data_IF_474180766673
#
_entry.id   IF_474180766673
#
_cell.length_a   1.000
_cell.length_b   1.000
_cell.length_c   1.000
_cell.angle_alpha   90.00
_cell.angle_beta   90.00
_cell.angle_gamma   90.00
#
_symmetry.space_group_name_H-M   'P 1'
#
loop_
_entity.id
_entity.type
_entity.pdbx_description
1 polymer ?
#
# COMPACT_ATOMS: atom_id res chain seq x y z
N UNK A 1 1.21 -10.04 -10.78
CA UNK A 1 1.46 -11.76 -10.90
C UNK A 1 0.21 -12.73 -11.80
N UNK A 2 0.14 -14.01 -11.83
CA UNK A 2 -0.66 -14.50 -12.33
C UNK A 2 -1.70 -14.70 -11.12
N UNK A 3 -2.98 -14.26 -11.94
CA UNK A 3 -4.48 -14.34 -10.72
C UNK A 3 -4.23 -13.27 -9.63
N UNK A 4 -3.34 -12.26 -9.89
CA UNK A 4 -3.62 -11.33 -8.82
C UNK A 4 -4.80 -10.53 -9.28
N UNK A 5 -5.27 -9.61 -7.95
CA UNK A 5 -6.55 -8.85 -8.37
C UNK A 5 -6.26 -8.21 -7.25
N UNK A 6 -7.07 -7.11 -8.27
CA UNK A 6 -6.89 -5.18 -6.79
C UNK A 6 -8.77 -5.69 -6.71
N UNK A 7 -8.93 -5.13 -5.50
CA UNK A 7 -9.90 -5.43 -4.64
C UNK A 7 -10.06 -4.13 -3.76
N UNK A 8 -9.33 -3.41 -3.37
CA UNK A 8 -9.39 -2.34 -3.00
C UNK A 8 -9.90 -0.87 -3.82
N UNK A 9 -10.60 -0.09 -3.26
CA UNK A 9 -10.70 1.18 -4.48
C UNK A 9 -9.19 1.94 -4.06
N UNK A 10 -8.69 2.86 -4.85
CA UNK A 10 -7.68 3.28 -4.60
C UNK A 10 -7.72 4.81 -3.61
N UNK A 11 -6.40 5.35 -2.89
CA UNK A 11 -6.31 6.13 -2.85
C UNK A 11 -5.24 7.34 -3.24
N UNK A 12 -5.22 8.37 -3.42
CA UNK A 12 -4.73 9.07 -3.54
C UNK A 12 -4.11 10.17 -3.01
N UNK A 13 -2.84 10.55 -2.55
CA UNK A 13 -1.74 11.46 -1.89
C UNK A 13 -1.01 12.36 -1.88
N UNK A 14 -0.65 13.16 -2.37
CA UNK A 14 0.66 13.76 -2.53
C UNK A 14 1.29 13.46 -3.71
N UNK A 15 0.38 12.84 -4.73
CA UNK A 15 1.05 12.25 -6.10
C UNK A 15 1.32 11.19 -6.34
N UNK A 16 1.02 10.43 -4.34
CA UNK A 16 1.39 8.81 -4.26
C UNK A 16 -0.07 8.27 -4.98
N UNK A 17 -0.34 7.17 -5.29
CA UNK A 17 -1.56 5.94 -5.55
C UNK A 17 -1.27 5.02 -4.57
N UNK A 18 -2.25 4.50 -3.87
CA UNK A 18 -2.18 3.51 -2.97
C UNK A 18 -3.50 2.84 -3.08
N UNK A 19 -3.01 1.23 -3.28
CA UNK A 19 -4.15 0.19 -3.43
C UNK A 19 -3.78 -1.33 -2.97
N UNK A 20 -4.04 -2.02 -2.29
CA UNK A 20 -4.02 -3.31 -2.23
C UNK A 20 -4.69 -4.29 -3.44
N UNK A 21 -3.87 -5.44 -3.13
CA UNK A 21 -4.28 -6.40 -4.64
C UNK A 21 -4.08 -7.64 -3.45
N UNK A 22 -4.61 -8.82 -4.11
CA UNK A 22 -4.79 -9.81 -3.38
C UNK A 22 -4.06 -11.29 -4.34
N UNK A 23 -3.07 -11.81 -3.85
CA UNK A 23 -2.73 -12.82 -5.06
C UNK A 23 -2.66 -14.20 -4.07
N UNK A 24 -3.95 -14.97 -5.21
CA UNK A 24 -4.25 -16.22 -4.50
C UNK A 24 -2.90 -17.24 -4.28
N UNK A 25 -2.92 -18.18 -3.09
CA UNK A 25 -2.46 -19.23 -3.26
C UNK A 25 -2.38 -20.06 -4.64
N UNK A 26 -1.25 -20.71 -4.94
CA UNK A 26 -1.33 -21.81 -5.67
C UNK A 26 -0.78 -22.76 -5.07
N UNK A 27 -1.63 -23.69 -3.93
CA UNK A 27 -1.46 -24.86 -3.78
C UNK A 27 -2.60 -25.85 -4.53
N UNK A 28 -1.96 -26.94 -3.90
CA UNK A 28 -2.90 -28.65 -3.90
C UNK A 28 -4.85 -27.83 -3.71
N UNK A 29 -5.38 -28.44 -4.19
CA UNK A 29 -6.92 -27.62 -3.77
C UNK A 29 -7.15 -28.46 -2.74
N UNK A 30 -6.43 -29.33 -1.77
CA UNK A 30 -6.93 -30.42 -1.03
C UNK A 30 -6.04 -29.77 0.61
N UNK A 31 -5.16 -28.43 0.14
CA UNK A 31 -4.94 -27.69 1.01
C UNK A 31 -4.99 -26.48 1.15
N UNK A 32 -5.44 -25.94 1.95
CA UNK A 32 -5.79 -24.52 2.46
C UNK A 32 -4.77 -23.62 2.03
N UNK A 33 -4.75 -22.98 1.51
CA UNK A 33 -3.73 -21.69 1.18
C UNK A 33 -4.74 -20.32 1.55
N UNK A 34 -4.32 -19.48 2.19
CA UNK A 34 -4.84 -18.60 2.51
C UNK A 34 -4.22 -16.70 1.36
N UNK A 35 -3.07 -17.54 0.24
CA UNK A 35 -2.60 -16.37 -0.60
C UNK A 35 -1.92 -15.19 0.05
N UNK A 36 -1.76 -14.25 -0.60
CA UNK A 36 -1.17 -13.04 0.15
C UNK A 36 -1.06 -12.13 -0.53
N UNK A 37 -1.66 -10.65 0.62
CA UNK A 37 -1.62 -9.50 0.10
C UNK A 37 -0.06 -8.54 0.04
N UNK A 38 -0.89 -7.47 -0.89
CA UNK A 38 0.16 -6.48 -1.32
C UNK A 38 -0.57 -5.01 -1.13
N UNK A 39 0.47 -4.16 -0.76
CA UNK A 39 0.11 -2.95 -1.39
C UNK A 39 1.44 -2.35 -2.20
N UNK A 40 0.35 -1.77 -3.03
CA UNK A 40 0.66 -1.26 -3.91
C UNK A 40 0.90 0.33 -3.59
N UNK A 41 2.01 1.30 -4.01
CA UNK A 41 2.69 2.40 -3.54
C UNK A 41 3.33 3.08 -4.39
N UNK A 42 2.66 4.00 -5.83
CA UNK A 42 3.18 4.51 -6.94
C UNK A 42 3.34 5.89 -7.27
N UNK A 43 4.05 6.25 -8.12
CA UNK A 43 3.78 6.99 -8.36
C UNK A 43 2.35 7.55 -9.27
N UNK A 44 1.62 8.34 -9.17
CA UNK A 44 0.04 8.40 -9.32
C UNK A 44 -0.04 8.62 -11.03
N UNK A 45 1.14 9.12 -11.39
CA UNK A 45 1.06 9.37 -13.00
C UNK A 45 2.07 8.58 -13.76
N UNK A 46 3.15 8.42 -13.38
CA UNK A 46 3.82 6.98 -14.22
C UNK A 46 3.98 5.87 -13.69
N UNK A 47 3.27 5.48 -12.33
CA UNK A 47 3.89 4.73 -11.86
C UNK A 47 4.55 3.85 -11.93
N UNK A 48 5.29 4.86 -11.27
CA UNK A 48 7.00 4.49 -10.91
C UNK A 48 7.02 3.78 -9.58
N UNK A 49 7.84 3.34 -8.62
CA UNK A 49 8.51 3.58 -7.59
C UNK A 49 8.80 4.29 -7.10
N UNK A 50 8.30 4.24 -5.42
CA UNK A 50 8.55 5.69 -5.36
C UNK A 50 9.56 4.99 -3.35
N UNK A 51 9.85 4.16 -2.89
CA UNK A 51 10.08 3.36 -1.81
C UNK A 51 11.45 2.94 -2.18
N UNK A 52 12.67 3.10 -1.96
CA UNK A 52 13.85 2.12 -2.27
C UNK A 52 13.74 0.62 -1.46
N UNK A 53 12.82 0.49 0.15
CA UNK A 53 12.81 -0.50 0.78
C UNK A 53 11.57 -1.10 0.78
N UNK A 54 10.72 -1.30 -0.45
CA UNK A 54 9.77 -1.97 -0.21
C UNK A 54 10.01 -3.20 -1.03
N UNK A 55 11.02 -3.67 -1.45
CA UNK A 55 10.88 -5.11 -1.95
C UNK A 55 12.11 -5.79 -1.08
N UNK A 56 11.67 -6.98 -0.38
CA UNK A 56 12.00 -7.47 0.34
C UNK A 56 13.53 -8.13 -0.12
N UNK A 57 14.50 -7.88 0.17
CA UNK A 57 16.05 -8.32 -1.01
C UNK A 57 16.50 -7.41 -1.68
N UNK A 58 15.61 -6.45 -2.01
CA UNK A 58 16.66 -5.62 -2.81
C UNK A 58 17.60 -4.72 -2.40
N UNK A 59 18.14 -3.28 -3.34
CA UNK A 59 18.60 -2.42 -2.87
C UNK A 59 18.17 -1.63 -2.21
N UNK A 60 18.57 -1.53 -1.36
CA UNK A 60 17.80 -0.41 -0.21
C UNK A 60 17.94 1.41 -0.68
N UNK A 61 19.15 1.55 -1.64
CA UNK A 61 19.67 2.62 -2.06
C UNK A 61 19.28 3.18 -3.46
N UNK A 62 18.86 2.10 -4.31
CA UNK A 62 17.90 2.79 -5.42
C UNK A 62 16.68 2.40 -5.94
N UNK A 63 15.79 2.80 -6.77
CA UNK A 63 14.64 2.02 -6.83
C UNK A 63 14.44 1.13 -7.77
N UNK A 64 13.68 0.31 -7.50
CA UNK A 64 13.44 -1.27 -7.91
C UNK A 64 12.36 -1.00 -9.05
N UNK A 65 12.12 -1.71 -9.86
CA UNK A 65 10.25 -2.17 -9.94
C UNK A 65 9.60 -2.85 -9.25
N UNK A 66 10.27 -3.53 -8.76
CA UNK A 66 9.94 -4.59 -7.28
C UNK A 66 9.28 -3.67 -6.04
N UNK A 67 9.78 -2.40 -6.02
CA UNK A 67 9.66 -1.60 -4.89
C UNK A 67 8.43 -0.95 -5.26
N UNK A 68 7.55 -0.75 -5.74
CA UNK A 68 6.34 -0.36 -6.05
C UNK A 68 5.23 -1.53 -5.14
N UNK A 69 5.37 -2.51 -4.74
CA UNK A 69 4.71 -3.31 -3.78
C UNK A 69 5.21 -3.75 -2.24
N UNK A 70 4.85 -3.36 -1.27
CA UNK A 70 4.89 -3.60 0.15
C UNK A 70 4.66 -5.22 0.41
N UNK A 71 4.78 -6.22 1.02
CA UNK A 71 4.15 -7.18 1.54
C UNK A 71 3.15 -7.11 2.69
N UNK A 72 1.91 -7.19 2.81
CA UNK A 72 1.41 -7.36 4.10
C UNK A 72 1.24 -8.51 4.53
N UNK A 73 1.61 -9.85 4.05
CA UNK A 73 1.09 -11.40 4.68
C UNK A 73 -0.19 -11.65 3.92
N UNK A 74 -0.38 -13.00 4.96
CA UNK A 74 -1.62 -13.64 4.41
C UNK A 74 -3.04 -13.08 4.50
N UNK A 75 -3.64 -13.85 3.47
CA UNK A 75 -4.88 -13.33 3.58
C UNK A 75 -5.36 -11.95 2.30
N UNK A 76 -6.75 -11.82 2.58
CA UNK A 76 -7.16 -10.37 1.91
C UNK A 76 -7.21 -9.23 2.44
N UNK A 77 -6.01 -8.02 1.95
CA UNK A 77 -6.07 -6.95 2.49
C UNK A 77 -7.19 -6.15 2.55
N UNK A 78 -7.69 -5.31 3.34
CA UNK A 78 -8.41 -4.54 3.19
C UNK A 78 -7.87 -3.08 2.31
N UNK A 79 -8.63 -1.95 2.13
CA UNK A 79 -7.88 -0.57 1.35
C UNK A 79 -7.44 0.02 2.22
N UNK A 80 -6.39 1.08 1.71
CA UNK A 80 -5.58 1.52 2.67
C UNK A 80 -5.90 2.87 2.98
N UNK A 81 -6.07 2.49 4.80
CA UNK A 81 -6.83 4.33 5.03
C UNK A 81 -6.06 5.32 5.33
N UNK A 82 -5.74 6.19 4.89
CA UNK A 82 -4.72 7.14 5.46
C UNK A 82 -5.61 7.83 7.01
N UNK A 83 -4.30 7.89 8.15
CA UNK A 83 -4.50 8.69 9.43
C UNK A 83 -4.07 9.85 9.08
N UNK A 84 -4.38 11.00 9.13
CA UNK A 84 -3.75 12.36 9.35
C UNK A 84 -3.00 12.51 11.00
N UNK A 85 -2.16 12.14 11.10
CA UNK A 85 -1.54 12.93 12.56
C UNK A 85 -0.98 14.04 12.41
N UNK A 86 -0.24 14.58 13.77
CA UNK A 86 0.51 15.75 13.89
C UNK A 86 1.84 15.34 13.28
N UNK A 87 2.60 14.75 12.92
CA UNK A 87 3.76 13.91 12.97
C UNK A 87 3.87 13.64 11.07
N UNK A 88 2.77 13.45 11.09
CA UNK A 88 2.41 12.83 9.15
C UNK A 88 1.07 12.21 8.90
N UNK A 89 1.19 11.56 7.42
CA UNK A 89 0.11 10.45 7.31
C UNK A 89 0.38 9.03 7.49
N UNK A 90 -0.03 7.87 8.16
CA UNK A 90 -0.03 6.42 8.04
C UNK A 90 -1.14 5.47 7.42
N UNK A 91 -0.76 5.26 6.50
CA UNK A 91 -1.49 4.02 5.97
C UNK A 91 -1.87 2.99 7.07
N UNK A 92 -2.93 2.55 7.00
CA UNK A 92 -3.45 1.75 8.22
C UNK A 92 -4.39 0.61 7.16
N UNK A 93 -4.15 -0.40 7.26
CA UNK A 93 -4.45 -1.69 6.19
C UNK A 93 -4.83 -3.07 7.36
N UNK A 94 -6.31 -3.38 7.21
CA UNK A 94 -6.55 -4.85 7.69
C UNK A 94 -5.47 -6.48 6.73
N UNK A 95 -5.13 -6.92 7.39
CA UNK A 95 -4.55 -8.09 6.50
C UNK A 95 -5.26 -9.35 7.49
N UNK A 96 -4.92 -10.80 7.36
CA UNK A 96 -5.17 -11.91 7.73
C UNK A 96 -4.12 -11.94 9.21
N UNK A 97 -3.73 -11.02 9.72
CA UNK A 97 -2.74 -11.34 11.23
C UNK A 97 -2.87 -10.30 11.76
N UNK A 98 -4.37 -9.49 11.61
CA UNK A 98 -4.63 -8.27 12.06
C UNK A 98 -4.85 -6.92 11.21
N UNK A 99 -3.96 -5.72 12.04
CA UNK A 99 -3.50 -4.32 11.04
C UNK A 99 -2.26 -3.98 10.78
N UNK A 100 -1.96 -3.57 9.54
CA UNK A 100 -0.09 -3.18 9.20
C UNK A 100 -0.27 -1.67 9.24
N UNK A 101 0.29 -0.73 9.88
CA UNK A 101 0.49 0.58 9.49
C UNK A 101 2.04 1.06 8.46
N UNK A 102 1.91 1.14 7.65
CA UNK A 102 2.89 1.75 6.52
C UNK A 102 3.09 3.52 6.41
N UNK A 103 4.54 3.86 6.84
CA UNK A 103 4.30 4.86 6.35
C UNK A 103 4.60 5.33 5.00
N UNK A 104 3.86 6.55 4.50
CA UNK A 104 3.65 6.20 3.03
C UNK A 104 4.62 7.82 2.78
N UNK A 105 5.72 7.92 3.42
CA UNK A 105 6.40 9.16 3.48
C UNK A 105 5.48 10.22 3.11
N UNK A 106 4.93 10.79 3.33
CA UNK A 106 4.07 12.03 3.57
C UNK A 106 3.88 12.79 4.43
N UNK A 107 5.00 14.20 4.86
CA UNK A 107 4.97 15.07 5.40
C UNK A 107 3.58 16.17 5.15
N UNK A 108 3.35 16.83 5.92
CA UNK A 108 2.07 17.66 6.24
C UNK A 108 2.45 18.62 5.63
N UNK A 109 2.09 19.12 4.24
CA UNK A 109 1.63 20.73 4.28
C UNK A 109 -0.04 20.76 4.73
N UNK A 110 0.15 21.59 6.27
CA UNK A 110 -1.07 21.78 6.46
C UNK A 110 -1.33 23.63 5.72
N UNK A 111 -1.92 23.81 4.82
CA UNK A 111 -2.59 24.88 4.42
C UNK A 111 -3.68 24.89 4.88
N UNK A 112 -3.53 25.85 5.87
CA UNK A 112 -5.18 25.99 6.47
C UNK A 112 -6.43 26.11 5.60
N UNK A 113 -6.78 25.24 5.76
CA UNK A 113 -8.15 24.82 4.79
C UNK A 113 -9.32 25.73 6.34
N UNK A 114 -9.63 27.38 5.95
CA UNK A 114 -10.39 27.36 6.47
C UNK A 114 -11.70 27.08 5.55
N UNK A 115 -13.08 26.87 6.50
CA UNK A 115 -14.52 27.21 5.89
C UNK A 115 -14.57 28.48 5.88
N UNK A 116 -15.52 28.87 4.90
CA UNK A 116 -16.06 30.53 4.08
C UNK A 116 -16.79 29.98 4.30
N UNK A 117 -18.27 30.98 5.21
CA UNK A 117 -19.62 30.97 5.13
C UNK A 117 -19.97 32.41 5.01
N UNK A 118 -20.81 32.56 4.10
CA UNK A 118 -21.40 34.12 3.36
C UNK A 118 -22.52 34.25 4.82
#
# INVERSE_FOLDING_TARGET
>A
KIGEKGLSSPVVLAGKLFFTTFLPGISDPCQASQGSGRLYGIDAINASALFEDWLAGGDDTKLETGDRTFALGGGIPSSAVPIFQKQGVTLLIGTGGGARSVDPDIALPRVRTYWYEE
#
